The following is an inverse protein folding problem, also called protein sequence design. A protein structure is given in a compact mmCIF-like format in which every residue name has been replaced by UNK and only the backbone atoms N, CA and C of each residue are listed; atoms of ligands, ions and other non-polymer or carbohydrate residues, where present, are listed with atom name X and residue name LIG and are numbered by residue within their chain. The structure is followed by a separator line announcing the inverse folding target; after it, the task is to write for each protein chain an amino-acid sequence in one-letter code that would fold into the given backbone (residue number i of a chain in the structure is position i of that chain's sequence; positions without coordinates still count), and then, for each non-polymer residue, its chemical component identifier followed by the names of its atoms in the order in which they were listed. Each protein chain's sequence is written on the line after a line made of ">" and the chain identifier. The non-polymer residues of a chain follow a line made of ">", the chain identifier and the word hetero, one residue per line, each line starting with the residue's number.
data_IF_407078814508
#
_entry.id   IF_407078814508
#
_cell.length_a   1.000
_cell.length_b   1.000
_cell.length_c   1.000
_cell.angle_alpha   90.00
_cell.angle_beta   90.00
_cell.angle_gamma   90.00
#
_symmetry.space_group_name_H-M   'P 1'
#
loop_
_entity.id
_entity.type
_entity.pdbx_description
1 polymer ?
#
# COMPACT_ATOMS: atom_id res chain seq x y z
N UNK A 1 -2.78 -17.76 -11.02
CA UNK A 1 -1.33 -18.05 -10.09
C UNK A 1 -0.40 -17.13 -10.85
N UNK A 2 0.26 -15.89 -10.39
CA UNK A 2 0.71 -15.68 -11.62
C UNK A 2 2.65 -16.34 -11.72
N UNK A 3 2.89 -16.30 -13.36
CA UNK A 3 3.73 -17.27 -13.59
C UNK A 3 5.51 -16.54 -13.39
N UNK A 4 5.40 -15.67 -12.15
CA UNK A 4 6.44 -14.77 -11.39
C UNK A 4 6.32 -15.11 -9.96
N UNK A 5 6.92 -15.62 -9.32
CA UNK A 5 7.02 -15.38 -7.93
C UNK A 5 7.07 -14.36 -7.20
N UNK A 6 7.99 -13.27 -8.12
CA UNK A 6 8.73 -11.94 -7.32
C UNK A 6 7.50 -11.04 -7.18
N UNK A 7 6.57 -10.95 -8.57
CA UNK A 7 5.39 -10.72 -8.63
C UNK A 7 4.30 -11.26 -8.03
N UNK A 8 4.46 -11.86 -7.17
CA UNK A 8 3.29 -12.47 -6.04
C UNK A 8 3.85 -12.02 -4.97
N UNK A 9 5.14 -11.71 -4.59
CA UNK A 9 5.70 -11.97 -3.32
C UNK A 9 6.07 -9.86 -3.25
N UNK A 10 5.74 -9.26 -4.22
CA UNK A 10 5.70 -7.77 -4.14
C UNK A 10 4.02 -7.09 -3.77
N UNK A 11 3.30 -7.74 -4.69
CA UNK A 11 1.78 -8.04 -4.29
C UNK A 11 1.62 -8.09 -2.75
N UNK A 12 2.37 -9.28 -2.71
CA UNK A 12 1.97 -9.56 -0.71
C UNK A 12 2.45 -8.50 0.00
N UNK A 13 3.66 -8.42 -0.61
CA UNK A 13 4.69 -6.95 0.58
C UNK A 13 3.68 -5.94 0.56
N UNK A 14 3.15 -5.23 -0.44
CA UNK A 14 2.38 -3.97 -0.82
C UNK A 14 1.01 -4.08 0.81
N UNK A 15 0.47 -5.17 -0.09
CA UNK A 15 -0.95 -5.56 0.69
C UNK A 15 -0.41 -5.92 2.08
N UNK A 16 0.63 -6.26 3.00
CA UNK A 16 1.30 -6.46 4.43
C UNK A 16 1.32 -5.03 4.56
N UNK A 17 1.90 -4.28 3.89
CA UNK A 17 2.29 -2.70 4.40
C UNK A 17 1.05 -2.07 4.66
N UNK A 18 -0.28 -2.02 3.80
CA UNK A 18 -1.71 -1.41 4.05
C UNK A 18 -2.33 -2.13 5.23
N UNK A 19 -1.94 -3.52 5.38
CA UNK A 19 -3.15 -4.04 6.74
C UNK A 19 -2.01 -3.67 7.64
N UNK A 20 -0.88 -3.76 7.79
CA UNK A 20 -0.48 -4.15 8.96
C UNK A 20 0.38 -2.57 9.26
N UNK A 21 0.92 -1.52 8.36
CA UNK A 21 1.47 -0.08 8.79
C UNK A 21 0.55 0.85 8.65
N UNK A 22 -0.28 1.10 7.43
CA UNK A 22 -1.17 2.14 7.09
C UNK A 22 -2.78 2.00 7.93
N UNK A 23 -3.10 0.71 7.79
CA UNK A 23 -4.33 0.38 8.65
C UNK A 23 -5.36 1.38 8.76
N UNK A 24 -6.37 2.41 7.81
CA UNK A 24 -7.06 3.56 8.19
C UNK A 24 -8.46 2.78 8.58
N UNK A 25 -8.72 1.50 8.51
CA UNK A 25 -9.83 1.21 8.59
C UNK A 25 -10.31 -0.07 10.01
N UNK A 26 -9.02 0.54 10.68
CA UNK A 26 -8.00 -0.10 12.09
C UNK A 26 -8.91 -2.11 11.67
N UNK A 27 -8.80 -2.61 10.51
CA UNK A 27 -8.87 -3.73 10.99
C UNK A 27 -7.50 -5.05 10.22
N UNK A 28 -6.84 -4.45 10.79
CA UNK A 28 -5.17 -5.42 10.68
C UNK A 28 -5.18 -6.42 11.37
N UNK A 29 -6.46 -6.59 12.51
CA UNK A 29 -6.51 -8.27 13.48
C UNK A 29 -7.51 -9.02 12.84
N UNK A 30 -7.96 -8.24 11.75
CA UNK A 30 -9.57 -9.34 11.29
C UNK A 30 -9.11 -9.40 9.77
N UNK A 31 -8.65 -10.99 9.47
CA UNK A 31 -7.97 -11.61 8.34
C UNK A 31 -9.47 -11.55 7.49
N UNK A 32 -10.38 -11.53 7.49
CA UNK A 32 -11.68 -12.01 7.04
C UNK A 32 -11.75 -10.49 6.28
N UNK A 33 -10.60 -9.62 6.60
CA UNK A 33 -11.65 -8.36 5.85
C UNK A 33 -10.00 -7.84 5.32
N UNK A 34 -9.57 -8.41 4.99
CA UNK A 34 -7.87 -7.76 4.22
C UNK A 34 -8.13 -8.00 3.04
N UNK A 35 -9.03 -8.40 2.22
CA UNK A 35 -9.18 -8.33 1.16
C UNK A 35 -9.91 -6.92 1.03
N UNK A 36 -10.64 -6.38 1.59
CA UNK A 36 -11.04 -4.38 1.45
C UNK A 36 -9.82 -3.71 0.71
N UNK A 37 -8.56 -4.47 1.39
CA UNK A 37 -7.68 -3.43 0.71
C UNK A 37 -6.86 -3.74 -0.71
N UNK A 38 -7.41 -4.86 -1.05
CA UNK A 38 -6.83 -5.08 -2.63
C UNK A 38 -7.43 -3.71 -4.07
N UNK A 39 -8.56 -3.10 -3.47
CA UNK A 39 -9.50 -2.44 -4.33
C UNK A 39 -7.98 -1.03 -4.55
N UNK A 40 -6.91 -0.78 -3.02
CA UNK A 40 -6.30 0.21 -2.66
C UNK A 40 -4.68 -0.49 -3.59
N UNK A 41 -4.81 -1.57 -4.01
CA UNK A 41 -3.76 -2.40 -4.58
C UNK A 41 -3.56 -2.15 -5.63
N UNK A 42 -4.65 -2.14 -5.98
CA UNK A 42 -4.67 -1.99 -7.67
C UNK A 42 -4.23 -0.56 -8.01
N UNK A 43 -4.73 0.50 -7.66
CA UNK A 43 -4.43 2.06 -7.16
C UNK A 43 -2.72 1.93 -7.30
N UNK A 44 -2.39 1.34 -6.03
CA UNK A 44 -0.89 1.80 -5.91
C UNK A 44 -0.04 0.90 -7.11
N UNK A 45 -0.01 0.05 -8.05
CA UNK A 45 0.40 -0.71 -8.74
C UNK A 45 -0.07 0.45 -10.18
N UNK A 46 -1.31 1.00 -10.63
CA UNK A 46 -0.56 1.72 -11.23
C UNK A 46 -0.76 3.04 -11.34
N UNK A 47 0.17 3.39 -10.00
CA UNK A 47 1.20 4.52 -9.55
C UNK A 47 2.20 4.25 -9.59
N UNK A 48 2.55 2.80 -10.17
CA UNK A 48 4.40 2.31 -10.41
C UNK A 48 4.69 3.01 -12.20
N UNK A 49 3.35 2.80 -13.05
CA UNK A 49 3.40 2.57 -14.02
C UNK A 49 3.80 4.35 -15.01
N UNK A 50 3.09 5.07 -13.84
CA UNK A 50 3.14 6.91 -14.39
C UNK A 50 4.77 7.65 -13.48
N UNK A 51 5.57 6.88 -13.09
CA UNK A 51 6.46 7.38 -12.62
C UNK A 51 5.94 7.30 -10.91
N UNK A 52 6.93 6.34 -10.19
CA UNK A 52 6.47 6.35 -8.44
C UNK A 52 7.74 7.05 -8.27
N UNK A 53 7.35 7.58 -6.90
CA UNK A 53 8.56 7.77 -5.51
C UNK A 53 7.79 7.64 -4.60
N UNK A 54 8.52 6.93 -3.63
CA UNK A 54 8.13 7.15 -2.29
C UNK A 54 7.42 8.14 -1.53
N UNK A 55 7.91 9.47 -1.99
CA UNK A 55 6.88 10.77 -1.47
C UNK A 55 5.60 10.93 -2.07
N UNK A 56 5.49 10.19 -3.38
CA UNK A 56 4.66 10.15 -4.11
C UNK A 56 3.50 9.07 -4.04
N UNK A 57 3.80 8.00 -3.37
CA UNK A 57 3.30 6.74 -2.62
C UNK A 57 2.50 7.37 -1.28
N UNK A 58 3.25 7.83 -0.62
CA UNK A 58 3.08 8.69 0.90
C UNK A 58 1.63 10.02 0.77
N UNK A 59 2.10 10.61 -0.36
CA UNK A 59 0.79 11.57 -1.26
C UNK A 59 -0.72 10.70 -1.22
N UNK A 60 -0.42 9.65 -2.18
CA UNK A 60 -1.75 8.60 -2.49
C UNK A 60 -2.40 8.24 -1.20
N UNK A 61 -1.60 7.68 -0.44
CA UNK A 61 -2.02 6.85 0.96
C UNK A 61 -2.93 8.07 1.45
N UNK A 62 -2.25 9.09 1.69
CA UNK A 62 -3.14 10.04 2.01
C UNK A 62 -4.05 11.01 2.05
N UNK A 63 -3.76 10.92 0.63
CA UNK A 63 -5.34 11.64 -0.16
C UNK A 63 -6.39 10.73 -0.59
N UNK A 64 -6.20 9.41 -0.03
CA UNK A 64 -7.56 7.91 -0.04
C UNK A 64 -7.72 8.36 1.57
N UNK A 65 -6.40 8.30 2.56
CA UNK A 65 -7.34 7.99 3.86
C UNK A 65 -8.18 9.93 4.21
N UNK A 66 -8.04 10.64 3.68
CA UNK A 66 -8.45 12.11 3.41
C UNK A 66 -9.71 12.02 2.80
N UNK A 67 -10.13 10.87 1.94
CA UNK A 67 -11.42 11.16 1.05
C UNK A 67 -12.12 10.40 1.80
N UNK A 68 -11.81 8.60 1.90
CA UNK A 68 -12.63 7.60 2.57
C UNK A 68 -13.06 7.83 3.63
N UNK A 69 -11.66 8.44 4.82
CA UNK A 69 -12.39 8.14 5.70
C UNK A 69 -12.24 9.50 7.29
N UNK A 70 -12.18 10.25 6.31
CA UNK A 70 -12.27 11.62 6.76
C UNK A 70 -11.37 12.37 7.98
N UNK A 71 -9.95 11.43 8.04
CA UNK A 71 -9.10 11.52 8.98
C UNK A 71 -7.89 12.20 9.02
N UNK A 72 -7.48 12.78 9.80
CA UNK A 72 -6.33 13.36 10.07
C UNK A 72 -5.20 12.90 10.89
N UNK A 73 -5.75 11.33 11.12
CA UNK A 73 -4.21 10.82 11.97
C UNK A 73 -3.30 10.16 11.34
N UNK A 74 -3.49 9.96 10.00
CA UNK A 74 -2.72 8.59 9.80
C UNK A 74 -1.42 9.77 8.81
N UNK A 75 -0.91 11.00 9.05
CA UNK A 75 0.00 11.33 7.69
C UNK A 75 1.68 10.35 8.38
N UNK A 76 1.74 10.21 9.16
CA UNK A 76 2.92 9.16 9.53
C UNK A 76 2.69 7.82 9.04
N UNK A 77 1.44 7.43 9.50
CA UNK A 77 1.41 5.93 8.74
C UNK A 77 1.37 5.47 7.17
N UNK A 78 0.36 6.66 6.69
CA UNK A 78 0.62 6.96 4.97
C UNK A 78 2.57 7.09 4.77
N UNK A 79 3.17 8.36 5.36
CA UNK A 79 4.46 7.46 4.82
C UNK A 79 5.27 6.50 5.36
N UNK A 80 4.94 5.88 6.50
CA UNK A 80 5.87 4.47 7.08
C UNK A 80 5.48 3.19 5.50
N UNK A 81 3.95 3.74 5.41
CA UNK A 81 3.88 2.63 4.55
C UNK A 81 4.22 2.42 3.48
N UNK A 82 4.10 3.97 2.64
CA UNK A 82 5.16 4.41 1.33
C UNK A 82 6.66 3.73 1.61
N UNK A 83 6.85 4.43 2.55
CA UNK A 83 8.40 3.89 2.11
C UNK A 83 8.85 1.98 2.56
N UNK A 84 7.76 1.39 3.02
CA UNK A 84 7.89 -0.05 2.84
C UNK A 84 7.48 -0.33 1.70
N UNK A 85 6.36 0.09 0.77
CA UNK A 85 5.77 -0.52 -0.48
C UNK A 85 7.17 0.26 -1.15
N UNK A 86 7.92 1.44 -1.03
CA UNK A 86 9.17 1.77 -1.98
C UNK A 86 9.95 0.38 -1.96
N UNK A 87 10.46 0.41 -0.95
CA UNK A 87 11.22 -1.09 -0.45
C UNK A 87 11.28 -2.17 -0.90
N UNK A 88 10.20 -2.45 -0.97
CA UNK A 88 9.55 -3.69 -1.89
C UNK A 88 9.58 -3.84 -3.01
N UNK A 89 9.40 -2.52 -3.77
CA UNK A 89 9.38 -2.66 -5.17
C UNK A 89 10.89 -2.32 -5.66
N UNK A 90 11.76 -1.33 -4.67
CA UNK A 90 13.60 -1.36 -5.08
C UNK A 90 13.95 -2.89 -5.04
N UNK A 91 13.32 -3.97 -4.09
CA UNK A 91 13.45 -5.36 -4.07
C UNK A 91 13.04 -6.13 -5.45
N UNK A 92 11.77 -5.87 -5.96
CA UNK A 92 11.31 -6.34 -6.99
C UNK A 92 12.34 -5.88 -8.26
N UNK A 93 12.84 -4.57 -8.47
CA UNK A 93 13.38 -4.26 -9.78
C UNK A 93 14.60 -4.16 -9.81
N UNK A 94 15.38 -5.07 -8.92
CA UNK A 94 16.97 -5.25 -8.40
C UNK A 94 17.34 -6.58 -8.49
#
# INVERSE_FOLDING_TARGET
>A
MSEDPRADQFIEDIRQALIQVWDPKGIAKNAKLHDEYDDYLDIILDNFEDAASEERLAELLLAIEQAEFNKQRGEQAAKKAAEKIWQAFEKFIA
#
